data_IF_952377804402
#
_entry.id   IF_952377804402
#
_cell.length_a   1.000
_cell.length_b   1.000
_cell.length_c   1.000
_cell.angle_alpha   90.00
_cell.angle_beta   90.00
_cell.angle_gamma   90.00
#
_symmetry.space_group_name_H-M   'P 1'
#
loop_
_entity.id
_entity.type
_entity.pdbx_description
1 polymer ?
#
# COMPACT_ATOMS: atom_id res chain seq x y z
N UNK A 1 -8.85 7.63 -18.57
CA UNK A 1 -7.94 7.20 -17.60
C UNK A 1 -7.02 6.89 -18.63
N UNK A 2 -5.72 7.18 -18.32
CA UNK A 2 -4.60 6.35 -19.43
C UNK A 2 -4.80 4.91 -19.60
N UNK A 3 -5.63 4.62 -20.09
CA UNK A 3 -6.22 3.23 -20.88
C UNK A 3 -5.13 3.57 -22.41
N UNK A 4 -4.14 2.68 -23.19
CA UNK A 4 -3.40 2.71 -24.22
C UNK A 4 -4.60 2.39 -24.98
N UNK A 5 -4.90 2.87 -26.25
CA UNK A 5 -5.34 2.16 -26.93
C UNK A 5 -4.48 0.94 -27.82
N UNK A 6 -5.82 0.23 -27.99
CA UNK A 6 -5.58 -1.47 -28.56
C UNK A 6 -5.46 -0.90 -30.30
N UNK A 7 -4.49 -1.58 -30.76
CA UNK A 7 -4.49 -1.39 -32.18
C UNK A 7 -5.10 -2.46 -32.99
N UNK A 8 -6.52 -1.81 -33.81
CA UNK A 8 -7.53 -2.54 -34.40
C UNK A 8 -6.95 -2.86 -35.47
N UNK A 9 -7.44 -4.70 -35.60
CA UNK A 9 -7.16 -4.94 -36.47
C UNK A 9 -8.03 -4.25 -38.10
N UNK A 10 -6.37 -4.22 -39.23
CA UNK A 10 -6.76 -3.97 -40.10
C UNK A 10 -6.49 -5.14 -40.74
N UNK A 11 -7.16 -5.93 -41.76
CA UNK A 11 -7.46 -6.69 -42.68
C UNK A 11 -7.22 -6.45 -43.95
N UNK A 12 -6.14 -6.87 -44.51
CA UNK A 12 -5.70 -7.33 -45.88
C UNK A 12 -4.76 -8.08 -46.40
N UNK A 13 -5.89 -9.67 -47.15
CA UNK A 13 -5.91 -9.75 -48.31
C UNK A 13 -4.67 -9.90 -49.23
N UNK A 14 -4.70 -11.63 -49.43
CA UNK A 14 -4.22 -11.80 -50.53
C UNK A 14 -3.22 -11.43 -51.42
N UNK A 15 -1.87 -11.46 -51.10
CA UNK A 15 -1.52 -12.24 -53.38
C UNK A 15 -0.72 -13.52 -52.62
N UNK A 16 -1.68 -14.72 -53.61
CA UNK A 16 -0.32 -16.13 -53.95
C UNK A 16 0.61 -16.43 -54.93
N UNK A 17 1.88 -17.08 -54.87
CA UNK A 17 1.99 -17.64 -55.90
C UNK A 17 4.34 -17.57 -55.46
N UNK A 18 4.15 -18.72 -56.73
CA UNK A 18 4.46 -19.95 -55.76
C UNK A 18 6.21 -20.58 -55.82
N UNK A 19 6.52 -22.09 -55.43
CA UNK A 19 7.07 -22.60 -55.62
C UNK A 19 8.43 -22.65 -56.91
N UNK A 20 9.86 -23.42 -56.19
CA UNK A 20 10.98 -23.96 -56.91
C UNK A 20 11.64 -24.32 -55.65
N UNK A 21 11.64 -25.94 -55.93
CA UNK A 21 12.79 -26.67 -55.39
C UNK A 21 14.32 -26.64 -55.34
N UNK A 22 14.93 -27.46 -54.59
CA UNK A 22 15.84 -27.36 -53.95
C UNK A 22 16.79 -27.93 -53.05
N UNK A 23 16.55 -29.86 -52.77
CA UNK A 23 17.18 -30.66 -51.86
C UNK A 23 18.66 -30.30 -51.72
N UNK A 24 19.04 -30.38 -50.83
CA UNK A 24 20.56 -30.79 -50.39
C UNK A 24 20.74 -30.78 -48.91
N UNK A 25 20.72 -32.13 -48.12
CA UNK A 25 21.05 -32.77 -46.69
C UNK A 25 22.39 -32.40 -46.36
N UNK A 26 22.58 -32.15 -45.00
CA UNK A 26 23.95 -32.41 -44.69
C UNK A 26 24.45 -31.53 -43.10
N UNK A 27 23.84 -31.72 -42.12
CA UNK A 27 24.33 -32.01 -40.54
C UNK A 27 24.83 -30.93 -40.01
N UNK A 28 24.99 -30.61 -38.71
CA UNK A 28 25.49 -29.41 -37.56
C UNK A 28 26.73 -29.85 -37.08
N UNK A 29 27.43 -28.09 -37.11
CA UNK A 29 28.14 -27.87 -36.98
C UNK A 29 28.04 -26.75 -34.96
N UNK A 30 29.14 -26.86 -34.03
CA UNK A 30 28.97 -26.87 -32.99
C UNK A 30 29.56 -24.92 -32.66
N UNK A 31 28.85 -24.78 -31.50
CA UNK A 31 29.16 -23.33 -30.70
C UNK A 31 31.00 -23.59 -30.94
N UNK A 32 31.20 -22.12 -31.29
CA UNK A 32 32.75 -21.49 -31.35
C UNK A 32 32.65 -20.28 -30.09
N UNK A 33 33.26 -20.50 -29.22
CA UNK A 33 33.71 -19.47 -28.25
C UNK A 33 33.97 -18.20 -28.97
N UNK A 34 33.70 -16.74 -28.81
CA UNK A 34 34.60 -15.55 -29.36
C UNK A 34 35.02 -14.48 -28.18
N UNK A 35 36.39 -14.97 -27.69
CA UNK A 35 36.62 -14.17 -26.61
C UNK A 35 36.77 -12.81 -27.50
N UNK A 36 36.05 -12.11 -26.75
CA UNK A 36 36.15 -10.32 -27.05
C UNK A 36 36.12 -9.33 -25.87
N UNK A 37 37.10 -8.63 -25.31
CA UNK A 37 37.39 -7.78 -24.61
C UNK A 37 36.76 -6.99 -23.75
N UNK A 38 37.04 -6.43 -22.69
CA UNK A 38 37.16 -4.85 -22.56
C UNK A 38 35.92 -4.33 -21.56
N UNK A 39 35.45 -4.35 -20.15
CA UNK A 39 34.93 -3.47 -20.02
C UNK A 39 34.57 -4.13 -18.21
N UNK A 40 35.05 -3.39 -17.26
CA UNK A 40 34.80 -4.11 -15.56
C UNK A 40 33.68 -3.08 -15.02
N UNK A 41 32.16 -3.81 -14.83
CA UNK A 41 31.53 -3.28 -14.02
C UNK A 41 30.94 -4.34 -13.18
N UNK A 42 31.15 -4.62 -12.20
CA UNK A 42 31.14 -5.34 -10.87
C UNK A 42 29.06 -6.08 -11.20
N UNK A 43 28.59 -6.67 -11.95
CA UNK A 43 26.95 -6.76 -11.68
C UNK A 43 27.25 -7.77 -10.09
N UNK A 44 26.45 -6.73 -9.38
CA UNK A 44 26.73 -7.33 -7.93
C UNK A 44 25.71 -8.63 -8.07
N UNK A 45 26.03 -9.52 -7.15
CA UNK A 45 25.60 -11.00 -7.38
C UNK A 45 24.17 -10.71 -6.36
N UNK A 46 23.00 -10.73 -7.20
CA UNK A 46 21.52 -10.64 -6.66
C UNK A 46 21.23 -12.14 -6.50
N UNK A 47 20.84 -12.28 -5.58
CA UNK A 47 20.18 -13.38 -4.82
C UNK A 47 18.97 -14.32 -5.45
N UNK A 48 19.32 -15.48 -5.89
CA UNK A 48 17.91 -15.57 -6.52
C UNK A 48 17.12 -16.18 -5.80
N UNK A 49 15.49 -15.96 -6.08
CA UNK A 49 14.31 -16.08 -5.13
C UNK A 49 14.36 -16.88 -4.97
N UNK A 50 13.80 -17.22 -3.74
CA UNK A 50 13.26 -18.61 -2.87
C UNK A 50 11.86 -18.70 -2.88
N UNK A 51 10.85 -17.98 -3.39
CA UNK A 51 9.51 -18.56 -3.42
C UNK A 51 9.01 -18.37 -2.29
N UNK A 52 8.33 -19.36 -2.22
CA UNK A 52 7.58 -20.25 -0.63
C UNK A 52 8.13 -19.84 0.52
N UNK A 53 9.59 -20.25 0.45
CA UNK A 53 10.27 -20.42 1.47
C UNK A 53 10.83 -19.18 2.38
N UNK A 54 10.70 -18.06 1.47
CA UNK A 54 11.13 -16.87 2.13
C UNK A 54 9.82 -16.26 2.54
N UNK A 55 9.10 -16.64 1.63
CA UNK A 55 7.36 -15.83 2.07
C UNK A 55 6.85 -16.59 3.22
N UNK A 56 7.13 -17.40 3.50
CA UNK A 56 6.45 -18.24 4.73
C UNK A 56 6.78 -17.44 6.04
N UNK A 57 8.47 -16.99 6.06
CA UNK A 57 8.72 -16.30 7.20
C UNK A 57 7.74 -14.65 7.04
N UNK A 58 7.80 -13.87 6.07
CA UNK A 58 6.73 -13.07 5.66
C UNK A 58 5.72 -12.83 6.40
N UNK A 59 4.75 -13.86 5.72
CA UNK A 59 3.57 -14.20 5.88
C UNK A 59 2.96 -14.20 7.52
N UNK A 60 3.95 -15.25 8.07
CA UNK A 60 3.74 -15.88 9.62
C UNK A 60 4.00 -13.97 10.25
N UNK A 61 4.82 -13.09 9.90
CA UNK A 61 5.59 -12.13 10.76
C UNK A 61 3.75 -10.79 10.00
N UNK A 62 3.77 -11.29 8.93
CA UNK A 62 2.47 -10.16 8.73
C UNK A 62 1.53 -10.78 9.30
N UNK A 63 0.94 -11.55 9.79
CA UNK A 63 -0.21 -11.98 10.60
C UNK A 63 0.16 -11.23 11.90
N UNK A 64 0.97 -11.43 12.27
CA UNK A 64 0.81 -11.29 13.70
C UNK A 64 1.04 -10.00 14.19
N UNK A 65 1.91 -9.23 13.11
CA UNK A 65 1.65 -7.81 13.04
C UNK A 65 0.19 -7.21 12.38
N UNK A 66 -0.36 -7.76 12.25
CA UNK A 66 -1.77 -7.44 11.81
C UNK A 66 -2.83 -7.58 12.56
N UNK A 67 -2.55 -8.99 13.68
CA UNK A 67 -3.58 -9.10 14.51
C UNK A 67 -3.09 -8.35 16.01
N UNK A 68 -2.14 -7.30 15.91
CA UNK A 68 -1.33 -6.23 16.76
C UNK A 68 -2.08 -5.25 16.99
N UNK A 69 -1.68 -4.83 15.44
CA UNK A 69 -2.00 -3.74 15.04
C UNK A 69 -3.36 -3.34 15.15
N UNK A 70 -4.23 -4.55 14.95
CA UNK A 70 -5.48 -4.28 14.57
C UNK A 70 -6.02 -4.40 16.07
N UNK A 71 -5.93 -5.44 17.11
CA UNK A 71 -6.19 -5.55 18.44
C UNK A 71 -5.92 -3.51 19.10
N UNK A 72 -5.09 -3.18 18.66
CA UNK A 72 -5.22 -1.64 19.32
C UNK A 72 -5.90 -0.88 18.89
N UNK A 73 -5.71 -0.60 17.15
CA UNK A 73 -6.69 0.39 16.82
C UNK A 73 -8.31 0.00 16.69
N UNK A 74 -8.80 -0.79 16.80
CA UNK A 74 -10.33 -1.08 16.74
C UNK A 74 -10.68 -0.66 18.21
N UNK A 75 -9.87 -1.23 19.11
CA UNK A 75 -10.20 -1.23 20.67
C UNK A 75 -10.28 0.08 20.87
N UNK A 76 -9.20 0.78 20.78
CA UNK A 76 -9.25 2.45 21.02
C UNK A 76 -9.99 3.23 21.47
N UNK A 77 -10.87 3.42 20.93
CA UNK A 77 -12.34 4.12 21.74
C UNK A 77 -12.89 3.67 22.71
N UNK A 78 -12.92 1.98 23.02
CA UNK A 78 -13.08 1.74 24.07
C UNK A 78 -12.13 1.55 24.93
N UNK A 79 -11.18 1.13 24.89
CA UNK A 79 -9.82 1.27 25.46
C UNK A 79 -9.99 3.03 26.55
N UNK A 80 -9.62 3.93 25.55
CA UNK A 80 -9.97 5.52 26.16
C UNK A 80 -11.30 5.19 26.91
N UNK A 81 -12.46 5.04 26.43
CA UNK A 81 -13.68 5.49 27.43
C UNK A 81 -13.81 4.40 28.74
N UNK A 82 -13.56 3.43 28.38
CA UNK A 82 -13.38 2.41 29.20
C UNK A 82 -12.35 1.94 30.73
N UNK A 83 -11.14 2.71 30.07
CA UNK A 83 -9.78 2.58 30.75
C UNK A 83 -9.36 3.94 31.24
N UNK A 84 -9.05 4.58 30.47
CA UNK A 84 -8.93 6.07 30.46
C UNK A 84 -10.09 7.13 30.68
N UNK A 85 -11.36 6.51 31.31
CA UNK A 85 -12.33 7.20 31.59
C UNK A 85 -12.41 8.94 30.83
N UNK A 86 -12.35 8.47 29.16
CA UNK A 86 -12.43 9.98 28.58
C UNK A 86 -13.72 9.86 28.41
N UNK A 87 -14.26 11.39 28.12
CA UNK A 87 -15.81 11.34 27.38
C UNK A 87 -15.85 10.48 26.23
N UNK A 88 -16.71 10.41 25.88
CA UNK A 88 -16.84 9.40 24.74
C UNK A 88 -16.35 10.39 23.37
N UNK A 89 -16.99 11.82 23.26
CA UNK A 89 -16.61 12.45 22.22
C UNK A 89 -15.04 12.63 22.28
N UNK A 90 -14.61 12.79 23.23
CA UNK A 90 -13.03 13.16 23.49
C UNK A 90 -11.79 11.84 22.94
N UNK A 91 -12.27 10.94 23.11
CA UNK A 91 -12.18 9.33 23.00
C UNK A 91 -11.95 9.22 21.39
N UNK A 92 -13.45 9.54 20.80
CA UNK A 92 -13.77 9.45 19.48
C UNK A 92 -12.79 10.23 18.57
N UNK A 93 -12.20 11.72 19.06
CA UNK A 93 -11.33 12.93 18.62
C UNK A 93 -10.10 11.75 18.71
N UNK A 94 -9.59 11.98 19.55
CA UNK A 94 -8.39 11.10 19.60
C UNK A 94 -7.93 9.86 18.84
N UNK A 95 -9.29 8.83 18.60
CA UNK A 95 -8.86 7.73 17.36
C UNK A 95 -9.40 8.36 16.05
N UNK A 96 -9.86 9.59 15.67
CA UNK A 96 -10.15 10.02 14.60
C UNK A 96 -8.48 10.84 14.05
N UNK A 97 -7.79 11.24 15.01
CA UNK A 97 -6.42 12.16 14.49
C UNK A 97 -5.70 10.56 14.48
N UNK A 98 -5.83 9.62 15.59
CA UNK A 98 -4.68 8.42 14.74
C UNK A 98 -5.10 7.69 13.59
N UNK A 99 -6.13 7.61 13.73
CA UNK A 99 -6.66 6.35 12.01
C UNK A 99 -6.19 7.46 11.45
N UNK A 100 -6.29 9.02 11.23
CA UNK A 100 -5.65 10.01 9.90
C UNK A 100 -4.69 9.64 9.93
N UNK A 101 -3.57 9.97 10.43
CA UNK A 101 -2.02 9.79 11.31
C UNK A 101 -1.68 8.46 10.55
N UNK A 102 -2.28 7.50 11.05
CA UNK A 102 -2.04 6.20 10.89
C UNK A 102 -1.88 5.82 9.58
N UNK A 103 -2.89 5.67 8.87
CA UNK A 103 -3.41 5.66 7.40
C UNK A 103 -2.52 6.62 6.44
N UNK A 104 -2.48 8.20 7.29
CA UNK A 104 -1.17 9.13 6.23
C UNK A 104 0.35 8.83 6.04
N UNK A 105 0.65 8.11 7.20
CA UNK A 105 2.24 7.64 7.63
C UNK A 105 2.63 6.95 6.31
N UNK A 106 2.14 5.72 5.59
CA UNK A 106 2.33 4.67 4.96
C UNK A 106 2.73 5.69 3.61
N UNK A 107 2.03 6.93 3.02
CA UNK A 107 2.67 7.91 2.30
C UNK A 107 3.72 8.35 2.55
N UNK A 108 4.93 8.85 3.80
CA UNK A 108 5.68 8.94 4.35
C UNK A 108 6.73 7.42 3.87
N UNK A 109 6.39 6.20 4.48
CA UNK A 109 7.00 5.54 4.50
C UNK A 109 7.29 5.17 2.82
N UNK A 110 6.38 4.65 2.24
CA UNK A 110 6.86 4.73 1.22
C UNK A 110 8.14 5.85 0.08
N UNK A 111 7.82 7.32 0.48
CA UNK A 111 8.92 7.95 -0.10
C UNK A 111 10.19 7.46 0.57
N UNK A 112 10.43 7.02 1.93
CA UNK A 112 11.44 6.61 2.30
C UNK A 112 12.43 5.55 1.74
N UNK A 113 11.10 4.82 1.63
CA UNK A 113 11.52 3.36 0.64
C UNK A 113 11.63 3.28 -0.48
N UNK A 114 11.39 3.75 -1.33
CA UNK A 114 11.56 4.57 -2.71
C UNK A 114 12.97 5.33 -2.63
N UNK A 115 13.40 6.19 -2.12
CA UNK A 115 14.25 7.41 -2.42
C UNK A 115 15.94 7.01 -1.68
N UNK A 116 15.77 6.44 -0.52
CA UNK A 116 16.60 5.99 0.52
C UNK A 116 17.28 4.93 0.70
N UNK A 117 16.22 3.89 1.45
CA UNK A 117 16.72 3.02 2.03
C UNK A 117 16.31 1.71 1.67
N UNK A 118 14.94 1.41 0.60
CA UNK A 118 14.71 0.22 0.31
C UNK A 118 13.91 -0.57 0.69
N UNK A 119 12.93 -1.31 0.04
CA UNK A 119 11.90 -1.94 0.91
C UNK A 119 12.38 -2.34 2.05
N UNK A 120 13.28 -3.33 1.94
CA UNK A 120 13.48 -4.12 2.89
C UNK A 120 14.12 -3.50 4.45
N UNK A 121 14.74 -2.24 4.22
CA UNK A 121 15.76 -1.87 5.61
C UNK A 121 13.97 -0.73 6.20
N UNK A 122 13.45 -0.76 5.21
CA UNK A 122 12.08 0.62 5.50
C UNK A 122 11.29 -0.39 6.59
N UNK A 123 10.97 -1.75 5.69
CA UNK A 123 10.08 -2.81 6.35
C UNK A 123 10.83 -2.82 7.59
N UNK A 124 12.18 -3.31 8.41
CA UNK A 124 12.84 -3.47 9.30
C UNK A 124 12.92 -2.61 10.33
N UNK A 125 12.93 -1.41 9.78
CA UNK A 125 13.13 -0.43 11.09
C UNK A 125 11.32 0.12 11.19
N UNK A 126 10.53 -0.09 10.28
CA UNK A 126 9.08 -0.52 10.57
C UNK A 126 8.84 -1.30 11.86
N UNK A 127 8.92 -2.91 11.44
CA UNK A 127 8.90 -3.49 11.95
C UNK A 127 9.18 -3.79 13.54
N UNK A 128 10.30 -3.12 14.01
CA UNK A 128 11.17 -2.68 15.37
C UNK A 128 10.21 -1.75 15.93
N UNK A 129 9.83 -0.55 15.19
CA UNK A 129 8.89 0.74 15.78
C UNK A 129 7.63 -0.27 16.23
N UNK A 130 7.59 -1.22 15.17
CA UNK A 130 5.70 -2.13 15.81
C UNK A 130 5.54 -2.72 17.01
N UNK A 131 7.22 -3.19 17.29
CA UNK A 131 7.05 -4.38 18.53
C UNK A 131 7.47 -3.45 19.44
N UNK A 132 7.88 -2.02 19.62
CA UNK A 132 8.25 -1.09 20.34
C UNK A 132 7.27 -0.66 20.93
N UNK A 133 5.92 -0.25 20.12
CA UNK A 133 4.84 0.61 20.40
C UNK A 133 4.31 -0.92 20.89
N UNK A 134 3.74 -1.65 20.47
CA UNK A 134 3.03 -2.89 21.10
C UNK A 134 3.55 -3.35 22.74
N UNK A 135 4.87 -2.81 22.97
CA UNK A 135 5.22 -3.33 24.03
C UNK A 135 5.20 -1.85 24.91
N UNK A 136 5.00 -0.69 24.39
CA UNK A 136 4.57 0.43 25.53
C UNK A 136 3.54 0.81 25.52
N UNK A 137 2.35 0.17 24.99
CA UNK A 137 1.07 0.03 24.88
C UNK A 137 0.75 -1.23 25.85
N UNK A 138 1.37 -2.34 25.92
CA UNK A 138 1.22 -3.00 26.61
C UNK A 138 1.66 -3.00 28.21
N UNK A 139 2.89 -2.49 28.50
CA UNK A 139 3.23 -1.79 29.60
C UNK A 139 2.28 -0.20 30.02
N UNK A 140 1.58 0.13 29.48
CA UNK A 140 0.64 1.46 29.63
C UNK A 140 -0.47 0.46 30.54
N UNK A 141 -0.87 -0.58 30.22
CA UNK A 141 -2.40 -1.26 30.21
C UNK A 141 -1.93 -2.43 31.27
N UNK A 142 -0.66 -2.68 31.82
CA UNK A 142 -0.09 -4.01 32.80
C UNK A 142 0.26 -3.04 33.97
N UNK A 143 1.37 -2.14 33.97
CA UNK A 143 1.86 -0.92 34.81
C UNK A 143 1.43 -0.66 35.56
N UNK A 144 0.76 -0.54 37.21
CA UNK A 144 -0.18 0.00 38.33
C UNK A 144 0.33 1.26 38.12
N UNK A 145 1.51 2.07 37.95
CA UNK A 145 1.68 3.33 37.80
C UNK A 145 1.43 3.83 36.39
N UNK A 146 1.12 3.15 35.31
CA UNK A 146 0.83 3.92 34.11
C UNK A 146 -0.39 3.74 33.48
N UNK A 147 -1.61 3.00 34.62
CA UNK A 147 -3.02 3.16 34.36
C UNK A 147 -3.85 3.63 35.10
N UNK A 148 -4.71 4.26 34.66
CA UNK A 148 -5.48 5.31 35.67
C UNK A 148 -5.89 3.96 36.79
N UNK A 149 -6.63 4.69 37.82
CA UNK A 149 -7.20 4.10 38.90
C UNK A 149 -8.79 3.14 38.78
N UNK A 150 -9.03 2.28 38.53
CA UNK A 150 -10.24 1.43 38.13
C UNK A 150 -11.27 2.22 38.62
N UNK A 151 -12.46 2.80 37.66
CA UNK A 151 -13.46 2.99 37.99
C UNK A 151 -14.55 2.45 38.01
N UNK A 152 -15.66 2.65 38.58
CA UNK A 152 -17.09 1.77 38.63
C UNK A 152 -17.79 1.95 37.48
N UNK A 153 -18.74 1.43 36.54
CA UNK A 153 -19.38 2.00 35.42
C UNK A 153 -20.24 3.18 35.98
N UNK A 154 -20.95 2.96 37.08
CA UNK A 154 -22.06 3.85 38.08
C UNK A 154 -21.04 5.37 38.07
N UNK A 155 -19.98 5.41 38.38
CA UNK A 155 -18.90 6.48 38.42
C UNK A 155 -18.42 7.19 37.65
N UNK A 156 -18.59 6.53 36.82
CA UNK A 156 -17.75 6.71 34.86
C UNK A 156 -19.65 7.29 34.25
N UNK A 157 -20.58 7.06 34.85
CA UNK A 157 -21.55 7.61 33.95
C UNK A 157 -21.73 8.68 35.00
N UNK A 158 -21.49 8.83 36.27
CA UNK A 158 -21.38 10.13 36.78
C UNK A 158 -20.41 11.03 36.72
N UNK A 159 -19.62 10.85 36.08
CA UNK A 159 -18.52 11.49 35.41
C UNK A 159 -17.66 11.77 36.63
N UNK A 160 -17.69 11.17 37.55
CA UNK A 160 -16.69 11.08 39.44
C UNK A 160 -15.39 9.98 38.74
N UNK A 161 -15.05 10.14 38.08
CA UNK A 161 -13.61 9.28 37.79
C UNK A 161 -12.74 10.06 37.41
N UNK A 162 -11.50 9.62 38.01
CA UNK A 162 -10.18 10.34 38.10
C UNK A 162 -9.91 10.37 37.06
N UNK A 163 -9.37 11.44 36.18
CA UNK A 163 -8.84 11.89 35.01
C UNK A 163 -7.30 11.17 34.95
N UNK A 164 -7.12 10.55 33.37
CA UNK A 164 -5.84 9.74 33.51
C UNK A 164 -4.49 11.02 33.91
N UNK A 165 -3.48 10.77 34.93
CA UNK A 165 -2.56 11.48 34.86
C UNK A 165 -2.02 11.98 33.11
N UNK A 166 -1.12 12.97 33.34
CA UNK A 166 -0.34 13.62 32.32
C UNK A 166 0.72 12.80 31.89
N UNK A 167 1.46 11.63 32.39
CA UNK A 167 2.10 10.28 32.70
C UNK A 167 1.40 9.57 31.85
N UNK A 168 0.35 8.95 32.00
CA UNK A 168 -0.56 7.92 31.72
C UNK A 168 -1.49 8.27 29.98
N UNK A 169 -1.41 9.75 30.16
CA UNK A 169 -1.05 9.67 28.37
C UNK A 169 -0.63 10.27 27.73
N UNK A 170 0.95 10.64 28.10
CA UNK A 170 2.15 10.72 27.09
C UNK A 170 2.63 9.41 27.25
N UNK A 171 2.64 8.32 28.12
CA UNK A 171 2.85 7.20 27.52
C UNK A 171 1.99 5.72 26.68
N UNK A 172 0.83 6.26 26.72
CA UNK A 172 -0.07 5.89 25.48
C UNK A 172 0.09 6.74 24.05
N UNK A 173 0.13 7.79 24.45
CA UNK A 173 0.52 8.78 22.64
C UNK A 173 1.76 8.58 22.67
N UNK A 174 2.97 8.38 23.60
CA UNK A 174 4.11 7.52 22.44
C UNK A 174 3.86 6.03 22.26
N UNK A 175 2.88 5.11 22.39
CA UNK A 175 2.83 4.02 21.83
C UNK A 175 2.15 4.12 20.69
N UNK A 176 1.05 5.03 20.76
CA UNK A 176 0.43 5.39 19.36
C UNK A 176 1.21 6.07 18.37
N UNK A 177 2.23 7.32 18.57
CA UNK A 177 2.87 7.52 18.08
C UNK A 177 4.09 6.54 17.18
N UNK A 178 4.68 5.77 17.82
CA UNK A 178 5.79 4.42 17.33
C UNK A 178 4.42 3.23 16.27
N UNK A 179 3.50 3.69 16.67
CA UNK A 179 2.33 2.49 15.84
C UNK A 179 2.49 3.07 14.77
N UNK A 180 2.38 4.46 14.62
CA UNK A 180 1.65 5.10 13.04
C UNK A 180 3.68 4.83 12.71
N UNK A 181 4.52 5.80 13.39
CA UNK A 181 5.54 5.43 12.39
C UNK A 181 6.10 3.58 12.09
N UNK A 182 5.32 3.03 12.97
CA UNK A 182 5.34 1.63 11.79
C UNK A 182 4.08 0.61 11.00
N UNK A 183 3.65 1.65 10.60
CA UNK A 183 2.51 1.45 10.03
C UNK A 183 3.50 2.22 8.60
N UNK A 184 3.85 3.37 8.69
CA UNK A 184 4.81 4.06 7.52
C UNK A 184 5.71 3.33 7.19
N UNK A 185 6.52 2.40 7.92
CA UNK A 185 7.39 1.66 7.59
C UNK A 185 6.90 -0.02 7.17
N UNK A 186 5.57 -0.08 7.28
CA UNK A 186 5.43 -2.01 7.19
C UNK A 186 4.53 -1.82 6.01
N UNK A 187 3.20 -0.94 5.75
CA UNK A 187 2.32 -0.85 4.95
C UNK A 187 2.58 -0.45 3.79
N UNK A 188 3.75 0.27 3.07
CA UNK A 188 3.86 0.60 1.70
C UNK A 188 4.85 -0.77 1.41
N UNK A 189 5.40 -1.41 1.88
CA UNK A 189 6.77 -2.12 1.85
C UNK A 189 6.40 -3.94 2.03
N UNK A 190 5.70 -4.14 3.21
CA UNK A 190 5.32 -5.02 3.32
C UNK A 190 4.74 -6.22 1.89
N UNK A 191 3.86 -5.56 1.89
CA UNK A 191 3.44 -6.57 0.18
C UNK A 191 4.13 -6.55 -1.12
N UNK A 192 4.76 -5.46 -1.32
CA UNK A 192 5.68 -5.51 -2.62
C UNK A 192 7.29 -6.22 -2.36
N UNK A 193 7.76 -5.73 -1.05
CA UNK A 193 8.69 -7.36 -0.27
C UNK A 193 8.78 -8.52 -0.60
N UNK A 194 7.38 -8.90 -0.14
CA UNK A 194 6.67 -10.64 -0.56
C UNK A 194 6.83 -10.75 -2.19
N UNK A 195 6.03 -9.86 -2.71
CA UNK A 195 6.31 -10.11 -4.02
C UNK A 195 7.38 -10.11 -4.93
N UNK A 196 8.38 -9.41 -4.79
CA UNK A 196 10.20 -9.26 -4.99
C UNK A 196 10.45 -10.68 -4.38
N UNK A 197 9.92 -11.51 -3.84
CA UNK A 197 10.45 -12.40 -3.51
C UNK A 197 10.12 -13.75 -4.56
N UNK A 198 9.10 -13.56 -5.61
CA UNK A 198 9.36 -14.55 -6.56
C UNK A 198 9.66 -13.84 -8.51
N UNK A 199 10.06 -14.55 -8.54
CA UNK A 199 10.62 -14.19 -10.34
C UNK A 199 9.58 -14.14 -11.56
N UNK A 200 9.26 -12.75 -11.49
CA UNK A 200 8.51 -12.78 -12.67
C UNK A 200 8.72 -13.40 -13.81
N UNK A 201 10.09 -13.56 -14.70
CA UNK A 201 10.03 -14.43 -15.78
C UNK A 201 10.02 -15.51 -15.64
N UNK A 202 10.21 -15.80 -14.84
CA UNK A 202 9.77 -17.95 -14.51
C UNK A 202 8.60 -17.92 -14.17
N UNK A 203 7.73 -17.10 -13.79
CA UNK A 203 6.50 -17.10 -13.37
C UNK A 203 5.42 -16.90 -14.61
N UNK A 204 5.77 -15.93 -14.97
CA UNK A 204 4.45 -15.88 -16.38
C UNK A 204 4.60 -17.08 -17.18
N UNK A 205 5.48 -17.97 -17.59
CA UNK A 205 5.36 -19.32 -18.16
C UNK A 205 5.11 -20.53 -17.44
N UNK A 206 4.69 -20.41 -16.21
CA UNK A 206 3.82 -21.48 -15.26
C UNK A 206 2.75 -21.19 -15.09
N UNK A 207 1.96 -22.27 -15.37
CA UNK A 207 0.32 -22.54 -15.46
C UNK A 207 -0.13 -22.12 -14.28
N UNK A 208 0.56 -21.59 -13.09
CA UNK A 208 0.36 -21.70 -12.00
C UNK A 208 0.94 -20.57 -11.09
N UNK A 209 0.73 -19.50 -11.08
CA UNK A 209 1.52 -18.02 -11.19
C UNK A 209 1.61 -18.14 -9.09
N UNK A 210 3.00 -18.20 -8.82
CA UNK A 210 2.68 -17.85 -7.38
C UNK A 210 2.94 -16.87 -6.96
N UNK A 211 3.07 -15.77 -7.77
CA UNK A 211 2.80 -14.29 -7.39
C UNK A 211 0.95 -13.87 -7.16
N UNK A 212 0.13 -15.21 -7.90
CA UNK A 212 -1.10 -14.67 -8.07
C UNK A 212 -1.59 -15.53 -6.46
N UNK A 213 -1.13 -16.59 -5.98
CA UNK A 213 -1.31 -17.62 -5.21
C UNK A 213 -0.60 -16.80 -3.80
N UNK A 214 0.38 -16.06 -3.85
CA UNK A 214 0.88 -15.33 -2.89
C UNK A 214 -0.15 -14.15 -2.43
N UNK A 215 -0.71 -13.12 -3.82
CA UNK A 215 -1.51 -12.37 -3.10
C UNK A 215 -3.33 -12.73 -2.63
N UNK A 216 -3.36 -13.76 -2.81
CA UNK A 216 -4.21 -14.94 -2.65
C UNK A 216 -4.20 -15.27 -0.96
N UNK A 217 -3.11 -15.95 -0.39
CA UNK A 217 -2.81 -15.83 0.73
C UNK A 217 -2.43 -14.90 1.50
N UNK A 218 -2.19 -13.38 1.27
CA UNK A 218 -1.66 -12.22 2.04
C UNK A 218 -3.13 -12.11 2.31
N UNK A 219 -4.05 -12.09 1.57
CA UNK A 219 -5.69 -11.25 1.61
C UNK A 219 -6.40 -12.28 2.27
N UNK A 220 -5.81 -13.24 2.41
CA UNK A 220 -6.63 -14.48 3.66
C UNK A 220 -5.98 -13.96 4.83
N UNK A 221 -5.41 -14.67 4.77
CA UNK A 221 -4.12 -14.09 6.52
C UNK A 221 -4.55 -12.90 6.82
N UNK A 222 -5.16 -11.49 6.11
CA UNK A 222 -5.15 -10.28 6.48
C UNK A 222 -6.67 -10.64 6.93
N UNK A 223 -7.46 -11.33 6.67
CA UNK A 223 -8.85 -10.99 6.81
C UNK A 223 -9.00 -11.67 8.62
N UNK A 224 -7.91 -12.75 8.02
CA UNK A 224 -8.40 -14.23 9.53
C UNK A 224 -7.63 -13.61 10.66
N UNK A 225 -6.37 -12.36 10.34
CA UNK A 225 -5.82 -11.65 11.47
C UNK A 225 -6.76 -10.43 12.43
N UNK A 226 -7.31 -10.20 11.06
CA UNK A 226 -8.75 -9.18 11.32
C UNK A 226 -9.29 -9.65 12.28
N UNK A 227 -10.22 -10.74 11.44
CA UNK A 227 -11.30 -11.27 12.46
C UNK A 227 -10.88 -12.26 13.85
N UNK A 228 -9.83 -12.79 13.74
CA UNK A 228 -9.15 -12.94 15.04
C UNK A 228 -8.71 -11.56 15.95
N UNK A 229 -8.18 -10.72 15.77
CA UNK A 229 -8.47 -9.48 16.51
C UNK A 229 -9.53 -8.75 16.95
N UNK A 230 -10.60 -8.68 16.11
CA UNK A 230 -12.10 -8.23 16.26
C UNK A 230 -13.09 -9.17 17.50
N UNK A 231 -12.55 -10.39 17.50
CA UNK A 231 -13.35 -11.04 18.39
C UNK A 231 -12.51 -11.83 19.27
N UNK A 232 -11.27 -12.98 19.33
CA UNK A 232 -10.75 -13.58 20.25
C UNK A 232 -10.16 -12.17 21.01
N UNK A 233 -9.18 -11.53 20.60
CA UNK A 233 -8.40 -10.71 21.07
C UNK A 233 -9.16 -9.75 21.88
N UNK A 234 -10.03 -8.99 21.24
CA UNK A 234 -11.13 -8.05 21.85
C UNK A 234 -11.63 -8.40 23.30
N UNK A 235 -12.34 -9.57 22.79
CA UNK A 235 -13.18 -10.06 24.37
C UNK A 235 -12.22 -10.54 25.54
N UNK A 236 -10.98 -10.88 25.18
CA UNK A 236 -10.13 -11.05 25.99
C UNK A 236 -9.50 -9.40 26.82
N UNK A 237 -9.36 -8.75 25.77
CA UNK A 237 -9.04 -7.01 26.58
C UNK A 237 -10.33 -6.59 27.30
N UNK A 238 -11.72 -7.15 26.44
CA UNK A 238 -12.68 -6.14 27.38
C UNK A 238 -13.34 -6.91 28.43
N UNK A 239 -13.18 -8.48 28.33
CA UNK A 239 -13.89 -9.07 29.54
C UNK A 239 -12.93 -10.15 30.29
N UNK A 240 -11.96 -10.16 30.52
CA UNK A 240 -10.67 -10.81 30.59
C UNK A 240 -9.43 -9.42 31.80
N UNK A 241 -8.95 -8.92 30.80
CA UNK A 241 -8.12 -7.92 31.29
C UNK A 241 -7.23 -7.09 29.99
N UNK A 242 -7.16 -5.92 30.07
CA UNK A 242 -6.76 -4.96 28.91
C UNK A 242 -5.30 -5.32 28.71
N UNK A 243 -4.59 -5.60 29.93
CA UNK A 243 -3.08 -5.85 30.08
C UNK A 243 -3.18 -7.12 29.08
N UNK A 244 -3.84 -8.32 29.72
CA UNK A 244 -3.52 -9.78 29.08
C UNK A 244 -3.76 -9.70 27.54
N UNK A 245 -4.99 -8.95 27.18
CA UNK A 245 -5.41 -8.73 25.53
C UNK A 245 -4.53 -7.68 24.74
N UNK A 246 -3.44 -7.02 25.41
CA UNK A 246 -2.49 -6.35 24.39
C UNK A 246 -1.06 -6.69 24.74
N UNK A 247 -0.90 -7.79 25.62
CA UNK A 247 0.04 -8.76 26.06
C UNK A 247 0.24 -10.03 24.78
N UNK A 248 -0.58 -10.44 24.34
CA UNK A 248 -0.52 -11.62 23.59
C UNK A 248 -0.49 -11.40 22.51
N UNK A 249 -0.90 -10.56 21.59
CA UNK A 249 -0.87 -9.86 20.64
C UNK A 249 1.18 -9.36 20.18
N UNK A 250 1.21 -8.93 21.30
CA UNK A 250 2.59 -8.51 21.29
C UNK A 250 3.81 -9.40 21.62
N UNK A 251 3.23 -10.63 22.12
CA UNK A 251 4.47 -11.14 22.47
C UNK A 251 4.27 -12.41 21.15
N UNK A 252 3.35 -12.54 20.75
CA UNK A 252 3.02 -13.29 19.24
C UNK A 252 4.10 -12.52 18.22
N UNK A 253 3.78 -10.83 18.06
CA UNK A 253 4.27 -10.26 16.96
C UNK A 253 5.83 -10.43 17.54
N UNK A 254 6.57 -9.89 18.48
CA UNK A 254 8.00 -10.11 19.08
C UNK A 254 8.03 -11.57 18.55
N UNK A 255 7.44 -12.95 18.94
CA UNK A 255 8.12 -14.18 18.50
C UNK A 255 8.09 -13.87 16.51
N UNK A 256 7.36 -13.83 15.88
CA UNK A 256 6.87 -13.71 14.62
C UNK A 256 7.96 -12.90 13.96
N UNK A 257 8.45 -11.66 14.74
CA UNK A 257 9.68 -10.94 13.99
C UNK A 257 10.86 -11.87 14.50
N UNK A 258 11.36 -12.24 15.42
CA UNK A 258 12.47 -12.76 15.89
C UNK A 258 12.47 -14.27 14.37
N UNK A 259 11.10 -14.62 14.37
CA UNK A 259 11.29 -15.70 13.36
C UNK A 259 11.43 -14.92 11.59
N UNK A 260 10.97 -13.78 11.46
CA UNK A 260 11.43 -12.97 10.50
C UNK A 260 13.05 -12.58 10.52
N UNK A 261 13.31 -12.54 11.31
CA UNK A 261 15.12 -11.93 11.19
C UNK A 261 15.77 -13.32 10.86
N UNK A 262 15.43 -14.50 11.21
CA UNK A 262 15.69 -15.99 10.50
C UNK A 262 15.91 -15.73 9.41
N UNK A 263 14.72 -15.76 8.75
CA UNK A 263 14.85 -15.58 7.30
C UNK A 263 15.26 -14.51 6.22
N UNK A 264 16.08 -13.68 7.19
CA UNK A 264 17.20 -12.23 6.02
C UNK A 264 18.59 -13.73 5.30
N UNK A 265 18.27 -14.34 5.80
CA UNK A 265 19.88 -15.15 4.46
C UNK A 265 19.16 -15.62 3.38
N UNK A 266 17.18 -15.69 3.63
CA UNK A 266 16.83 -16.45 2.81
C UNK A 266 16.04 -15.12 1.71
N UNK A 267 15.80 -13.94 2.21
CA UNK A 267 15.45 -12.57 1.07
C UNK A 267 16.17 -12.32 -0.20
N UNK A 268 15.39 -11.78 -0.98
CA UNK A 268 16.09 -10.94 -1.87
C UNK A 268 15.65 -9.57 -1.96
N UNK A 269 16.61 -8.69 -2.18
CA UNK A 269 16.69 -7.61 -1.57
C UNK A 269 16.88 -6.67 -3.14
N UNK A 270 15.50 -6.10 -3.26
CA UNK A 270 15.21 -5.01 -4.44
C UNK A 270 15.66 -3.59 -4.28
N UNK A 271 17.25 -2.99 -4.71
CA UNK A 271 17.75 -1.38 -4.65
C UNK A 271 16.62 -0.54 -5.13
N UNK A 272 16.64 0.65 -3.98
CA UNK A 272 15.55 1.45 -4.22
C UNK A 272 15.63 2.17 -5.67
N UNK A 273 14.64 2.55 -6.42
CA UNK A 273 14.42 2.68 -7.80
C UNK A 273 14.00 4.03 -7.88
N UNK A 274 14.47 5.16 -6.89
CA UNK A 274 13.79 6.48 -6.79
C UNK A 274 12.31 6.83 -6.71
N UNK A 275 11.69 7.92 -6.28
CA UNK A 275 10.17 7.65 -5.80
C UNK A 275 9.42 8.84 -6.92
N UNK A 276 8.55 8.09 -7.43
CA UNK A 276 7.78 9.03 -8.33
C UNK A 276 7.05 10.50 -7.51
N UNK A 277 6.85 10.68 -5.86
CA UNK A 277 6.52 11.79 -5.55
C UNK A 277 7.57 12.94 -5.72
N UNK A 278 9.04 12.82 -6.16
CA UNK A 278 10.16 13.63 -6.17
C UNK A 278 10.05 13.78 -7.45
N UNK A 279 9.69 12.67 -8.53
CA UNK A 279 9.64 13.10 -10.14
C UNK A 279 8.41 14.30 -10.74
N UNK A 280 7.59 14.03 -9.84
CA UNK A 280 6.25 15.30 -9.79
C UNK A 280 6.76 16.40 -9.12
N UNK A 281 7.20 16.21 -7.87
CA UNK A 281 7.50 17.39 -7.32
C UNK A 281 8.91 18.01 -8.26
N UNK A 282 9.53 17.57 -9.14
CA UNK A 282 10.66 18.08 -10.21
C UNK A 282 9.85 18.77 -11.25
N UNK A 283 8.80 17.77 -11.74
CA UNK A 283 7.67 18.19 -13.07
C UNK A 283 7.06 19.72 -12.50
N UNK A 284 6.86 19.43 -11.74
CA UNK A 284 6.57 21.13 -11.05
C UNK A 284 7.28 22.27 -10.91
N UNK A 285 8.79 22.27 -10.09
CA UNK A 285 9.73 23.11 -9.83
C UNK A 285 10.09 23.26 -11.20
N UNK A 286 10.18 22.50 -12.30
CA UNK A 286 10.73 22.58 -13.57
C UNK A 286 9.86 23.84 -14.61
N UNK A 287 8.61 23.18 -14.64
CA UNK A 287 7.49 24.19 -15.26
C UNK A 287 7.29 25.89 -14.49
N UNK A 288 7.11 25.62 -13.19
CA UNK A 288 7.64 27.26 -12.87
C UNK A 288 8.74 28.05 -13.21
N UNK A 289 9.78 27.70 -13.44
CA UNK A 289 11.11 28.18 -13.41
C UNK A 289 10.87 28.59 -15.04
N UNK A 290 10.47 27.75 -15.75
CA UNK A 290 10.39 27.35 -17.46
C UNK A 290 8.66 28.52 -17.71
N UNK A 291 7.85 28.81 -16.76
CA UNK A 291 6.50 29.36 -17.09
C UNK A 291 6.55 30.54 -17.95
N UNK A 292 7.87 31.26 -18.12
CA UNK A 292 7.68 32.22 -19.05
C UNK A 292 8.14 31.53 -20.31
N UNK A 293 8.57 30.44 -20.83
CA UNK A 293 8.92 30.05 -21.89
C UNK A 293 7.27 29.55 -22.99
N UNK A 294 7.94 29.98 -23.60
CA UNK A 294 6.55 29.17 -25.14
C UNK A 294 7.01 28.01 -25.50
N UNK A 295 5.88 27.61 -25.46
CA UNK A 295 5.62 25.89 -25.99
C UNK A 295 5.93 26.02 -27.86
N UNK A 296 6.80 24.84 -28.04
CA UNK A 296 6.96 24.81 -29.58
C UNK A 296 5.49 24.43 -30.48
N UNK A 297 4.66 24.48 -31.20
CA UNK A 297 4.03 23.87 -31.66
C UNK A 297 2.55 23.24 -30.19
N UNK A 298 1.82 24.40 -29.79
CA UNK A 298 0.84 24.26 -28.93
C UNK A 298 -0.42 23.40 -28.64
N UNK A 299 -0.67 23.35 -30.09
CA UNK A 299 -1.43 22.28 -30.89
C UNK A 299 -1.37 21.54 -31.56
N UNK A 300 0.09 20.68 -31.80
CA UNK A 300 0.51 19.45 -32.31
C UNK A 300 1.16 18.94 -30.94
N UNK A 301 0.64 17.62 -30.44
CA UNK A 301 1.32 17.16 -29.82
C UNK A 301 2.97 16.22 -29.90
N UNK A 302 2.71 15.48 -31.73
CA UNK A 302 3.97 15.17 -31.91
C UNK A 302 4.66 15.76 -32.40
N UNK A 303 4.60 17.02 -33.00
CA UNK A 303 6.09 17.42 -33.24
C UNK A 303 6.44 18.46 -31.55
N UNK A 304 5.58 18.89 -30.68
CA UNK A 304 6.16 19.15 -29.97
C UNK A 304 7.15 18.40 -29.15
N UNK A 305 6.56 16.97 -29.06
CA UNK A 305 7.68 15.72 -28.66
C UNK A 305 9.03 15.46 -29.04
N UNK A 306 8.83 15.54 -30.35
CA UNK A 306 10.46 15.29 -30.80
C UNK A 306 11.15 17.08 -30.65
N UNK A 307 10.61 17.94 -29.73
CA UNK A 307 11.12 19.27 -29.49
C UNK A 307 11.35 19.42 -28.26
N UNK A 308 10.82 18.42 -26.95
CA UNK A 308 11.50 18.17 -25.94
C UNK A 308 11.94 16.93 -25.27
N UNK A 309 12.75 17.37 -24.37
CA UNK A 309 13.72 16.60 -23.86
C UNK A 309 12.87 15.06 -23.69
N UNK A 310 13.32 13.99 -24.09
CA UNK A 310 12.60 12.65 -24.58
C UNK A 310 13.96 11.73 -25.02
N UNK A 311 14.45 11.41 -23.86
CA UNK A 311 15.47 10.56 -24.04
C UNK A 311 14.77 9.17 -23.92
N UNK A 312 15.54 7.93 -24.76
CA UNK A 312 14.68 6.73 -24.36
C UNK A 312 14.64 5.97 -23.48
N UNK A 313 12.89 5.02 -23.13
CA UNK A 313 12.26 4.81 -21.87
C UNK A 313 13.95 3.83 -21.76
N UNK A 314 14.83 3.82 -20.90
CA UNK A 314 15.97 2.74 -20.59
C UNK A 314 15.36 3.04 -18.86
N UNK A 315 14.52 2.22 -18.49
CA UNK A 315 13.73 2.21 -16.77
C UNK A 315 15.71 2.16 -16.18
N UNK A 316 14.96 3.05 -14.67
CA UNK A 316 15.67 3.32 -14.20
C UNK A 316 16.36 2.18 -13.66
N UNK A 317 16.92 1.84 -13.94
CA UNK A 317 17.94 0.23 -14.02
C UNK A 317 18.04 -0.70 -14.67
N UNK A 318 17.94 -0.47 -15.97
CA UNK A 318 18.45 -0.90 -17.02
C UNK A 318 18.36 -2.63 -17.70
N UNK A 319 16.95 -3.13 -16.96
CA UNK A 319 16.55 -4.03 -17.20
C UNK A 319 14.66 -4.16 -17.38
N UNK A 320 14.01 -3.22 -17.19
CA UNK A 320 12.44 -2.86 -17.50
C UNK A 320 12.42 -1.88 -18.65
N UNK A 321 11.65 -2.36 -19.80
CA UNK A 321 11.27 -1.42 -20.64
C UNK A 321 9.56 -0.64 -20.08
N UNK A 322 9.93 0.55 -19.59
CA UNK A 322 8.51 0.70 -19.48
C UNK A 322 7.92 1.68 -20.60
N UNK A 323 6.73 1.58 -20.36
CA UNK A 323 5.60 1.64 -21.40
C UNK A 323 5.72 3.37 -21.56
N UNK A 324 5.95 3.85 -22.56
CA UNK A 324 6.09 5.17 -23.00
C UNK A 324 4.69 5.97 -23.24
N UNK A 325 4.59 6.83 -22.43
CA UNK A 325 3.42 7.45 -21.87
C UNK A 325 3.74 8.73 -23.54
N UNK A 326 2.20 8.88 -24.55
CA UNK A 326 2.53 9.74 -25.49
C UNK A 326 2.21 11.09 -24.67
N UNK A 327 3.12 12.00 -26.00
CA UNK A 327 2.28 13.71 -24.88
C UNK A 327 0.90 14.11 -25.42
N UNK A 328 0.64 14.29 -24.06
CA UNK A 328 -0.95 15.37 -23.91
C UNK A 328 -0.69 16.30 -23.91
N UNK A 329 -1.93 17.50 -24.64
CA UNK A 329 -2.07 18.66 -24.84
C UNK A 329 -3.06 19.34 -23.77
N UNK A 330 -3.13 18.48 -22.87
CA UNK A 330 -3.83 18.63 -21.42
C UNK A 330 -3.06 19.03 -20.50
N UNK A 331 -3.62 20.17 -19.18
CA UNK A 331 -2.32 20.69 -18.62
C UNK A 331 -0.95 20.97 -19.49
N UNK A 332 -1.15 21.39 -20.42
CA UNK A 332 0.22 21.55 -21.37
C UNK A 332 1.22 22.63 -20.98
N UNK A 333 0.99 23.39 -19.81
CA UNK A 333 1.86 24.25 -18.64
C UNK A 333 3.13 23.20 -18.69
N UNK A 334 2.72 22.10 -18.02
CA UNK A 334 3.89 21.35 -17.67
C UNK A 334 4.77 20.70 -18.29
N UNK A 335 4.06 20.73 -20.01
CA UNK A 335 5.31 20.21 -20.69
C UNK A 335 6.64 21.38 -20.85
N UNK A 336 6.18 22.36 -20.07
CA UNK A 336 7.63 23.64 -19.84
C UNK A 336 8.50 22.74 -19.40
N UNK A 337 8.54 21.95 -18.59
CA UNK A 337 9.76 21.49 -17.67
C UNK A 337 10.24 20.17 -18.51
N UNK A 338 10.16 20.04 -20.19
CA UNK A 338 10.95 19.16 -20.82
C UNK A 338 11.66 20.04 -21.87
N UNK A 339 11.69 21.60 -21.77
CA UNK A 339 12.17 22.41 -22.85
C UNK A 339 13.28 22.10 -22.16
N UNK A 340 14.25 21.72 -23.40
CA UNK A 340 15.71 22.48 -23.11
C UNK A 340 16.17 23.73 -23.79
N UNK A 341 16.67 24.60 -22.78
CA UNK A 341 17.09 25.91 -22.54
C UNK A 341 18.69 26.36 -23.26
N UNK A 342 19.38 25.13 -22.79
CA UNK A 342 20.70 25.09 -23.31
C UNK A 342 21.43 23.49 -23.42
N UNK A 343 21.84 22.53 -24.30
CA UNK A 343 21.72 21.32 -24.04
C UNK A 343 22.70 21.12 -23.46
N UNK A 344 24.37 22.28 -23.83
CA UNK A 344 25.46 22.02 -22.95
C UNK A 344 25.05 21.81 -21.36
N UNK A 345 24.51 22.77 -21.30
CA UNK A 345 24.49 23.00 -19.48
C UNK A 345 23.84 22.45 -18.89
N UNK A 346 22.33 21.80 -19.41
CA UNK A 346 21.34 21.18 -18.88
C UNK A 346 21.26 19.26 -19.59
N UNK A 347 22.15 18.57 -20.20
CA UNK A 347 22.45 17.36 -20.29
C UNK A 347 23.46 16.64 -20.45
N UNK A 348 23.85 15.86 -19.73
CA UNK A 348 24.96 15.70 -19.40
C UNK A 348 25.15 14.45 -20.77
N UNK A 349 27.08 13.89 -20.88
CA UNK A 349 26.97 13.34 -22.34
C UNK A 349 26.64 11.76 -22.04
N UNK A 350 26.22 11.46 -20.72
CA UNK A 350 25.30 10.33 -20.71
C UNK A 350 23.80 10.22 -20.87
N UNK A 351 23.39 11.54 -21.55
CA UNK A 351 22.43 12.08 -22.27
C UNK A 351 21.06 12.36 -20.70
N UNK A 352 21.36 11.76 -19.50
CA UNK A 352 20.72 12.60 -18.69
C UNK A 352 20.74 13.80 -18.14
N UNK A 353 19.61 14.28 -17.43
CA UNK A 353 19.86 15.97 -17.33
C UNK A 353 20.42 15.99 -15.84
N UNK A 354 21.48 17.24 -16.39
CA UNK A 354 23.13 17.86 -15.41
C UNK A 354 21.75 18.53 -14.39
N UNK A 355 20.81 19.17 -14.12
CA UNK A 355 20.45 19.42 -13.26
C UNK A 355 18.72 18.41 -13.06
N UNK A 356 18.09 17.62 -12.77
CA UNK A 356 17.00 17.01 -12.45
C UNK A 356 15.99 17.69 -12.15
N UNK A 357 15.66 18.93 -11.21
CA UNK A 357 14.98 20.04 -10.66
C UNK A 357 14.83 21.49 -11.87
N UNK A 358 15.62 21.39 -13.13
CA UNK A 358 15.36 22.72 -13.91
C UNK A 358 15.05 21.71 -15.54
N UNK A 359 15.18 20.25 -15.39
CA UNK A 359 14.76 19.65 -17.06
C UNK A 359 14.37 17.96 -16.69
N UNK A 360 12.90 18.29 -17.17
CA UNK A 360 12.15 16.70 -16.20
C UNK A 360 12.19 15.94 -18.03
N UNK A 361 11.81 15.02 -18.19
CA UNK A 361 11.92 14.52 -19.35
C UNK A 361 10.28 13.84 -19.70
N UNK A 362 9.74 13.84 -20.92
CA UNK A 362 8.64 13.94 -21.46
C UNK A 362 7.18 12.75 -20.85
N UNK A 363 8.34 11.97 -20.67
CA UNK A 363 7.67 10.36 -19.51
C UNK A 363 7.35 10.88 -18.44
N UNK A 364 7.94 11.89 -17.43
CA UNK A 364 8.03 12.19 -16.43
C UNK A 364 6.47 13.17 -16.18
N UNK A 365 6.86 14.28 -17.25
CA UNK A 365 5.61 15.19 -17.25
C UNK A 365 4.48 14.43 -17.41
N UNK A 366 3.95 13.39 -18.00
CA UNK A 366 3.08 12.52 -18.37
C UNK A 366 2.77 11.93 -17.34
N UNK A 367 3.48 11.37 -17.06
CA UNK A 367 3.16 10.74 -15.06
C UNK A 367 2.52 11.84 -14.16
N UNK A 368 3.30 12.85 -14.35
CA UNK A 368 2.72 14.04 -13.73
C UNK A 368 1.15 14.17 -13.55
N UNK A 369 1.16 14.27 -15.11
CA UNK A 369 -0.20 14.33 -15.64
C UNK A 369 -1.16 13.63 -15.34
N UNK A 370 -1.14 12.24 -15.54
CA UNK A 370 -1.76 10.92 -15.23
C UNK A 370 -2.10 11.09 -13.97
N UNK A 371 -1.14 11.64 -13.05
CA UNK A 371 -1.36 11.44 -11.58
C UNK A 371 -2.34 12.72 -11.35
N UNK A 372 -2.27 13.79 -11.97
CA UNK A 372 -3.27 14.93 -11.44
C UNK A 372 -4.83 14.68 -12.02
N UNK A 373 -4.61 14.21 -13.02
CA UNK A 373 -6.04 13.28 -13.36
C UNK A 373 -6.68 12.81 -12.56
N UNK A 374 -5.94 11.51 -12.01
CA UNK A 374 -6.57 11.00 -11.05
C UNK A 374 -6.92 12.03 -9.87
N UNK A 375 -6.72 12.92 -9.23
CA UNK A 375 -6.44 13.92 -8.06
C UNK A 375 -8.49 14.00 -7.79
N UNK A 376 -8.75 14.43 -9.04
CA UNK A 376 -10.31 14.46 -8.78
C UNK A 376 -11.02 13.22 -8.02
N UNK A 377 -11.05 11.91 -8.51
CA UNK A 377 -11.45 10.86 -8.57
C UNK A 377 -10.83 10.65 -6.78
N UNK A 378 -9.54 10.48 -6.56
CA UNK A 378 -8.91 10.03 -5.34
C UNK A 378 -9.35 11.01 -4.55
N UNK A 379 -10.48 12.17 -4.46
CA UNK A 379 -10.80 13.23 -3.84
C UNK A 379 -12.72 13.14 -3.33
N UNK A 380 -13.56 12.09 -4.73
CA UNK A 380 -14.20 11.78 -4.16
C UNK A 380 -14.57 10.44 -3.50
N UNK A 381 -13.18 9.95 -3.48
CA UNK A 381 -13.19 8.53 -2.84
C UNK A 381 -12.75 8.82 -1.21
N UNK A 382 -12.58 9.93 -0.82
CA UNK A 382 -12.44 10.05 0.97
C UNK A 382 -13.74 10.71 1.68
N UNK A 383 -14.50 10.66 0.79
CA UNK A 383 -16.19 10.48 1.14
C UNK A 383 -16.07 8.95 1.89
N UNK A 384 -16.27 7.82 0.68
CA UNK A 384 -16.24 6.78 1.65
C UNK A 384 -15.33 6.34 2.80
N UNK A 385 -14.04 6.70 2.92
CA UNK A 385 -13.30 6.09 4.08
C UNK A 385 -13.54 7.40 5.33
N UNK A 386 -14.16 8.22 4.92
CA UNK A 386 -15.08 8.97 5.59
C UNK A 386 -16.24 8.11 6.69
N UNK A 387 -17.20 7.73 5.68
CA UNK A 387 -18.32 7.02 6.10
C UNK A 387 -18.10 5.65 6.63
N UNK A 388 -16.68 5.23 6.40
CA UNK A 388 -16.00 3.95 6.68
C UNK A 388 -15.75 4.16 8.45
N UNK A 389 -15.38 5.01 8.19
CA UNK A 389 -14.63 5.45 9.90
C UNK A 389 -15.71 5.20 10.88
N UNK A 390 -16.61 6.38 10.41
CA UNK A 390 -17.60 6.85 11.52
C UNK A 390 -18.48 5.56 11.41
N UNK A 391 -18.61 4.83 10.43
CA UNK A 391 -19.68 3.40 10.56
C UNK A 391 -19.36 2.62 11.63
N UNK A 392 -17.95 2.29 11.84
CA UNK A 392 -16.87 1.59 13.16
C UNK A 392 -17.71 2.32 14.63
N UNK A 393 -17.22 3.46 14.39
CA UNK A 393 -17.49 4.22 15.38
C UNK A 393 -19.10 4.04 15.73
N UNK A 394 -19.84 4.35 15.12
CA UNK A 394 -21.95 5.05 15.41
C UNK A 394 -22.11 3.15 15.53
N UNK A 395 -21.55 2.13 14.88
CA UNK A 395 -22.01 0.59 15.03
C UNK A 395 -20.92 0.38 16.60
N UNK A 396 -20.44 0.80 17.09
CA UNK A 396 -19.79 0.01 18.80
C UNK A 396 -20.53 1.24 19.29
N UNK A 397 -21.10 2.75 19.30
CA UNK A 397 -22.07 2.76 20.02
C UNK A 397 -23.10 2.40 20.14
N UNK A 398 -23.82 2.41 19.16
CA UNK A 398 -25.13 1.84 18.93
C UNK A 398 -25.11 0.26 19.57
N UNK A 399 -24.14 -0.29 19.40
CA UNK A 399 -24.17 -1.56 19.53
C UNK A 399 -23.66 -1.74 21.32
N UNK A 400 -23.66 -0.68 21.83
CA UNK A 400 -23.13 -0.42 23.62
C UNK A 400 -24.77 -0.43 24.33
N UNK A 401 -25.56 0.11 23.37
CA UNK A 401 -27.00 0.04 24.53
C UNK A 401 -27.53 -1.08 23.57
N UNK A 402 -27.19 -1.93 22.55
CA UNK A 402 -28.08 -2.79 22.27
C UNK A 402 -28.09 -4.27 23.22
N UNK A 403 -28.75 -5.24 23.65
CA UNK A 403 -28.85 -6.93 23.96
C UNK A 403 -27.56 -7.55 22.87
N UNK A 404 -26.39 -7.90 23.43
CA UNK A 404 -25.02 -8.30 23.21
C UNK A 404 -25.23 -10.18 23.30
N UNK A 405 -26.64 -10.49 24.31
CA UNK A 405 -26.65 -11.68 24.67
C UNK A 405 -26.85 -13.05 23.52
N UNK A 406 -25.39 -13.68 23.60
CA UNK A 406 -25.54 -15.11 22.68
C UNK A 406 -25.85 -15.99 23.24
N UNK A 407 -27.31 -16.20 24.06
CA UNK A 407 -27.78 -17.28 25.05
C UNK A 407 -27.01 -16.65 26.12
N UNK A 408 -27.46 -17.77 27.31
CA UNK A 408 -27.22 -17.55 28.85
C UNK A 408 -26.11 -16.94 29.15
N UNK A 409 -24.72 -17.22 28.78
CA UNK A 409 -23.53 -17.12 29.56
C UNK A 409 -22.59 -16.41 28.78
N UNK A 410 -23.15 -16.17 27.41
CA UNK A 410 -22.56 -15.19 26.41
C UNK A 410 -22.51 -13.66 26.06
N UNK A 411 -21.78 -13.09 26.09
CA UNK A 411 -22.14 -11.11 25.81
C UNK A 411 -21.12 -10.88 25.25
N UNK A 412 -21.52 -10.78 23.54
CA UNK A 412 -19.84 -10.15 22.61
C UNK A 412 -20.02 -8.68 23.05
N UNK A 413 -18.83 -8.68 23.60
CA UNK A 413 -18.15 -6.63 23.21
C UNK A 413 -18.87 -6.12 22.62
N UNK A 414 -19.44 -4.86 22.40
CA UNK A 414 -19.81 -3.89 21.57
C UNK A 414 -18.90 -3.96 20.21
N UNK A 415 -17.61 -3.34 20.60
CA UNK A 415 -16.38 -3.38 19.33
C UNK A 415 -16.66 -4.67 18.41
N UNK A 416 -16.85 -5.47 18.74
CA UNK A 416 -16.68 -7.22 18.29
C UNK A 416 -17.94 -6.76 16.72
N UNK A 417 -19.05 -5.99 17.29
CA UNK A 417 -19.84 -6.59 16.20
C UNK A 417 -19.18 -6.14 14.70
N UNK A 418 -17.95 -4.78 15.04
CA UNK A 418 -17.52 -4.66 13.30
C UNK A 418 -16.84 -5.82 12.80
N UNK A 419 -16.62 -7.09 13.55
CA UNK A 419 -16.24 -8.12 12.54
C UNK A 419 -17.14 -9.06 11.98
N UNK A 420 -18.58 -8.13 11.83
CA UNK A 420 -19.64 -8.71 11.04
C UNK A 420 -19.37 -8.31 9.65
N UNK A 421 -19.44 -6.79 9.48
CA UNK A 421 -19.14 -6.06 8.84
C UNK A 421 -18.01 -6.59 7.80
N UNK A 422 -16.63 -7.15 8.53
CA UNK A 422 -15.49 -7.96 7.67
C UNK A 422 -15.76 -9.28 7.45
N UNK A 423 -16.98 -10.25 7.99
CA UNK A 423 -16.89 -11.23 6.97
C UNK A 423 -17.73 -10.91 6.15
N UNK A 424 -18.60 -10.24 6.43
CA UNK A 424 -19.84 -9.64 5.42
C UNK A 424 -19.00 -9.03 3.79
N UNK A 425 -17.46 -8.63 3.82
CA UNK A 425 -16.89 -7.84 3.11
C UNK A 425 -15.61 -9.52 2.48
N UNK A 426 -15.70 -10.58 3.25
CA UNK A 426 -14.91 -11.53 2.72
C UNK A 426 -15.96 -12.39 2.34
N UNK A 427 -17.17 -12.50 2.73
CA UNK A 427 -18.15 -13.65 1.54
C UNK A 427 -18.30 -12.78 0.66
N UNK A 428 -18.71 -11.34 0.50
CA UNK A 428 -19.34 -10.87 -0.26
C UNK A 428 -18.48 -11.13 -1.77
N UNK A 429 -17.21 -10.54 -1.40
CA UNK A 429 -15.93 -10.59 -2.09
C UNK A 429 -15.99 -11.57 -3.51
N UNK A 430 -16.06 -13.37 -3.15
CA UNK A 430 -16.16 -14.42 -3.53
C UNK A 430 -17.68 -13.89 -4.53
N UNK A 431 -18.72 -14.39 -4.10
CA UNK A 431 -19.98 -13.84 -4.22
C UNK A 431 -20.17 -13.37 -5.47
N UNK A 432 -19.95 -11.42 -5.34
CA UNK A 432 -19.36 -10.77 -6.39
C UNK A 432 -19.14 -11.07 -7.60
N UNK A 433 -17.54 -11.87 -7.43
CA UNK A 433 -16.79 -12.40 -8.23
C UNK A 433 -17.32 -13.69 -9.36
N UNK A 434 -17.98 -14.18 -8.73
CA UNK A 434 -18.36 -15.58 -9.01
C UNK A 434 -19.93 -15.36 -9.88
N UNK A 435 -20.74 -14.68 -9.92
CA UNK A 435 -22.16 -13.53 -9.85
C UNK A 435 -21.06 -12.91 -11.22
N UNK A 436 -20.60 -12.00 -11.13
CA UNK A 436 -20.33 -10.67 -12.21
C UNK A 436 -19.44 -11.68 -13.27
N UNK A 437 -18.74 -12.67 -13.02
CA UNK A 437 -17.60 -13.22 -14.02
C UNK A 437 -18.71 -14.37 -14.77
N UNK A 438 -19.98 -14.84 -14.51
CA UNK A 438 -20.89 -16.13 -14.87
C UNK A 438 -21.89 -14.22 -15.74
N UNK A 439 -21.98 -13.05 -15.35
CA UNK A 439 -23.51 -12.36 -15.70
C UNK A 439 -22.56 -11.56 -16.60
N UNK A 440 -20.91 -11.16 -16.90
CA UNK A 440 -20.50 -10.01 -17.72
C UNK A 440 -19.52 -10.24 -18.46
N UNK A 441 -19.47 -11.28 -19.14
CA UNK A 441 -18.52 -12.10 -19.94
C UNK A 441 -19.06 -11.61 -21.47
N UNK A 442 -19.94 -10.40 -21.49
CA UNK A 442 -19.81 -9.20 -22.69
C UNK A 442 -19.72 -7.96 -22.73
N UNK A 443 -19.67 -7.44 -21.29
CA UNK A 443 -19.71 -5.79 -21.22
C UNK A 443 -18.99 -5.47 -19.80
N UNK A 444 -18.46 -6.20 -19.02
CA UNK A 444 -17.68 -5.60 -18.23
C UNK A 444 -17.62 -4.23 -17.59
N UNK A 445 -18.33 -4.14 -16.41
CA UNK A 445 -18.21 -3.31 -15.18
C UNK A 445 -17.20 -2.66 -15.14
N UNK A 446 -17.05 -1.30 -15.26
CA UNK A 446 -15.94 -0.40 -15.77
C UNK A 446 -15.35 0.20 -13.91
N UNK A 447 -14.01 0.00 -13.37
CA UNK A 447 -13.67 0.07 -12.08
C UNK A 447 -14.33 1.10 -11.30
N UNK A 448 -14.37 2.26 -12.31
CA UNK A 448 -15.22 3.62 -11.74
C UNK A 448 -16.61 3.70 -11.44
N UNK A 449 -17.55 2.76 -12.49
CA UNK A 449 -18.74 2.60 -12.40
C UNK A 449 -18.96 1.88 -10.35
N UNK A 450 -18.18 0.82 -10.19
CA UNK A 450 -17.83 -0.01 -9.64
C UNK A 450 -18.00 0.95 -8.27
N UNK A 451 -16.94 2.11 -8.34
CA UNK A 451 -16.59 3.04 -7.11
C UNK A 451 -18.00 3.82 -7.13
N UNK A 452 -18.49 4.04 -8.07
CA UNK A 452 -19.42 5.14 -7.95
C UNK A 452 -20.63 3.99 -7.32
N UNK A 453 -20.99 3.15 -7.49
CA UNK A 453 -21.90 2.25 -7.10
C UNK A 453 -21.92 2.37 -5.49
N UNK A 454 -20.55 2.10 -4.92
CA UNK A 454 -20.13 1.69 -3.75
C UNK A 454 -20.42 2.91 -2.91
N UNK A 455 -20.07 4.14 -3.63
CA UNK A 455 -20.16 5.63 -2.60
C UNK A 455 -22.03 5.87 -2.38
N UNK A 456 -23.04 5.19 -3.63
CA UNK A 456 -24.59 5.35 -3.21
C UNK A 456 -24.64 4.26 -2.57
N UNK A 457 -24.16 3.19 -2.47
CA UNK A 457 -24.65 2.06 -1.35
C UNK A 457 -24.10 2.61 0.06
N UNK A 458 -23.04 3.52 0.55
CA UNK A 458 -22.64 3.96 1.19
C UNK A 458 -23.94 4.85 2.16
N UNK A 459 -24.21 5.21 1.43
CA UNK A 459 -25.12 6.66 1.32
C UNK A 459 -26.15 6.64 1.82
N UNK A 460 -27.02 4.77 1.06
CA UNK A 460 -28.30 4.95 1.49
C UNK A 460 -27.90 3.66 3.26
N UNK A 461 -26.74 2.84 2.99
CA UNK A 461 -26.73 2.39 4.16
C UNK A 461 -26.45 3.61 5.30
N UNK A 462 -26.20 4.58 5.71
CA UNK A 462 -26.42 5.56 6.52
C UNK A 462 -27.50 6.22 6.54
N UNK A 463 -28.59 6.51 5.84
CA UNK A 463 -30.02 6.60 5.88
C UNK A 463 -30.80 5.83 6.90
N UNK A 464 -30.67 4.65 6.69
CA UNK A 464 -31.14 3.49 7.14
C UNK A 464 -30.28 3.52 8.85
#
# INVERSE_FOLDING_TARGET
MCEGGRPEAASMASHRRPQSAGLSSGLPVPEQEAAGGGGGGAAEATRRPRGWRAVAFIIGFYAAASIAGNAFSFSLTSYLIGRYNMKQNAATNVNNIFSGTYNFSPVIGAFVADAFWGRFRTLLVGTVFGVAAMAVITLSATVHQLKPPPCSPLAQQAGTCAAPSALQRAVLYLGMGLLVVSAGGTSPTGLPFGADQFDERKEQHSKQGGLARFYNWYYAVAMVATFLALTVVLYVQVKVSWGLGFAIPTALMLIAFLVFLVGTKLYVYVPPEGSIFSSVARVFVASCRKWRLRLPHPDDARRQEELLYDPPAVGIGGGRRVFKLPLTLQLSFLNKAAIVTDAAAEIRPDGAPARPWSLCSVQQVEEAKCLLKIIPVWISGTVWFTMVTELTNYTFLQASTMDLHMGKHFTVPPASIVAVFYLAVALFVPVYDLLVSRATLRRGITLLQRQGAGLVVAALAFVV
#
